data_IF_527574994088
#
_entry.id   IF_527574994088
#
_cell.length_a   1.000
_cell.length_b   1.000
_cell.length_c   1.000
_cell.angle_alpha   90.00
_cell.angle_beta   90.00
_cell.angle_gamma   90.00
#
_symmetry.space_group_name_H-M   'P 1'
#
loop_
_entity.id
_entity.type
_entity.pdbx_description
1 polymer ?
#
# COMPACT_ATOMS: atom_id res chain seq x y z
N UNK A 1 9.27 2.13 6.35
CA UNK A 1 9.48 2.60 7.21
C UNK A 1 8.37 3.09 7.85
N UNK A 2 8.33 3.39 9.20
CA UNK A 2 7.05 3.41 9.98
C UNK A 2 6.16 2.74 9.43
N UNK A 3 4.40 2.80 10.21
CA UNK A 3 3.69 2.18 9.80
C UNK A 3 2.69 2.57 8.68
N UNK A 4 3.46 3.45 7.71
CA UNK A 4 2.54 3.40 5.83
C UNK A 4 2.64 1.88 6.00
N UNK A 5 1.45 1.49 4.71
CA UNK A 5 0.83 0.11 4.06
C UNK A 5 1.28 0.63 2.51
N UNK A 6 2.04 -0.44 1.83
CA UNK A 6 2.46 -0.09 0.71
C UNK A 6 1.79 -1.41 -0.29
N UNK A 7 0.71 -1.12 -1.51
CA UNK A 7 0.34 -1.94 -2.13
C UNK A 7 0.83 -1.84 -3.72
N UNK A 8 0.67 -2.75 -4.48
CA UNK A 8 0.85 -3.24 -5.49
C UNK A 8 -0.13 -3.73 -6.56
N UNK A 9 -0.89 -3.17 -7.15
CA UNK A 9 -2.18 -3.41 -7.21
C UNK A 9 -2.33 -3.85 -8.57
N UNK A 10 -2.82 -5.15 -9.31
CA UNK A 10 -2.82 -5.99 -10.74
C UNK A 10 -3.99 -6.78 -10.59
N UNK A 11 -4.74 -7.06 -11.70
CA UNK A 11 -5.23 -7.92 -11.78
C UNK A 11 -4.50 -9.43 -11.31
N UNK A 12 -3.66 -10.17 -12.00
CA UNK A 12 -2.54 -11.08 -11.41
C UNK A 12 -2.25 -11.07 -10.03
N UNK A 13 -2.20 -9.96 -9.32
CA UNK A 13 -1.48 -10.02 -7.96
C UNK A 13 -2.73 -9.87 -6.99
N UNK A 14 -4.04 -9.60 -7.27
CA UNK A 14 -4.86 -9.84 -6.68
C UNK A 14 -5.83 -11.28 -7.02
N UNK A 15 -5.58 -11.97 -7.64
CA UNK A 15 -6.26 -12.98 -8.11
C UNK A 15 -5.06 -14.21 -6.96
N UNK A 16 -3.61 -13.44 -6.94
CA UNK A 16 -3.05 -14.47 -5.84
C UNK A 16 -2.72 -13.97 -4.33
N UNK A 17 -3.55 -12.93 -4.22
CA UNK A 17 -4.05 -12.29 -2.59
C UNK A 17 -2.49 -11.62 -2.55
N UNK A 18 -1.86 -10.85 -3.23
CA UNK A 18 -0.03 -10.78 -3.31
C UNK A 18 -0.55 -9.33 -3.42
N UNK A 19 -1.45 -8.65 -2.80
CA UNK A 19 -1.42 -7.08 -3.17
C UNK A 19 -0.79 -6.15 -1.75
N UNK A 20 -0.68 -6.84 -0.86
CA UNK A 20 0.22 -5.83 -0.04
C UNK A 20 1.74 -6.45 -0.14
N UNK A 21 2.52 -5.16 -0.17
CA UNK A 21 4.27 -6.06 -0.07
C UNK A 21 4.70 -5.34 1.29
N UNK A 22 4.02 -5.32 2.23
CA UNK A 22 4.75 -4.95 3.58
C UNK A 22 3.64 -5.24 4.51
N UNK A 23 4.30 -5.29 5.75
CA UNK A 23 3.32 -5.47 6.92
C UNK A 23 3.58 -4.25 7.77
N UNK A 24 3.07 -3.86 8.68
CA UNK A 24 3.13 -2.51 9.53
C UNK A 24 4.41 -3.50 10.09
N UNK A 25 4.98 -2.48 10.71
CA UNK A 25 6.44 -2.54 11.96
C UNK A 25 6.53 -1.46 12.66
N UNK A 26 6.43 -1.96 13.63
CA UNK A 26 6.26 -0.85 15.32
C UNK A 26 7.65 -0.30 15.64
N UNK A 27 8.45 -0.58 14.63
CA UNK A 27 9.88 -0.94 15.24
C UNK A 27 10.79 0.16 14.12
N UNK A 28 10.16 0.45 12.97
CA UNK A 28 10.75 1.14 11.99
C UNK A 28 10.52 3.14 12.18
N UNK A 29 11.31 3.27 12.85
CA UNK A 29 10.45 4.78 13.10
C UNK A 29 11.45 6.10 12.97
N UNK A 30 11.38 7.22 12.46
CA UNK A 30 12.44 7.86 12.19
C UNK A 30 11.60 9.43 13.08
N UNK A 31 12.90 10.16 13.92
CA UNK A 31 12.55 11.08 14.47
C UNK A 31 13.30 11.48 15.78
N UNK A 32 12.60 11.55 16.89
CA UNK A 32 13.35 11.45 18.38
C UNK A 32 13.80 9.97 19.17
N UNK A 33 13.81 9.04 18.20
CA UNK A 33 14.29 7.70 17.97
C UNK A 33 14.66 7.34 16.43
N UNK A 34 16.30 7.99 15.89
CA UNK A 34 16.39 7.24 14.52
C UNK A 34 16.89 5.86 14.43
N UNK A 35 15.80 5.42 14.27
CA UNK A 35 16.52 3.82 13.92
C UNK A 35 17.37 3.10 12.80
N UNK A 36 17.53 4.27 12.29
CA UNK A 36 18.12 4.56 10.44
C UNK A 36 19.50 4.25 11.04
N UNK A 37 20.15 4.72 12.06
CA UNK A 37 21.83 5.52 11.93
C UNK A 37 21.95 4.70 13.33
N UNK A 38 21.43 3.33 13.78
CA UNK A 38 21.86 2.46 14.89
C UNK A 38 22.90 1.64 14.66
N UNK A 39 23.61 1.40 15.50
CA UNK A 39 24.31 0.09 15.04
C UNK A 39 23.83 -1.02 14.32
N UNK A 40 22.54 -1.88 14.49
CA UNK A 40 21.97 -2.33 14.13
C UNK A 40 20.73 -1.45 13.17
N UNK A 41 20.34 -1.34 11.84
CA UNK A 41 19.58 -0.27 11.41
C UNK A 41 18.15 -1.04 11.45
N UNK A 42 16.84 -0.51 11.92
CA UNK A 42 15.97 -1.34 11.49
C UNK A 42 15.33 -0.37 10.31
N UNK A 43 15.12 -1.29 8.78
CA UNK A 43 14.45 -0.60 8.00
C UNK A 43 14.33 -2.44 6.74
N UNK A 44 13.23 -1.85 5.69
CA UNK A 44 12.89 -2.80 5.01
C UNK A 44 13.36 -1.56 3.54
N UNK A 45 13.95 -2.56 2.74
CA UNK A 45 13.82 -2.34 1.28
C UNK A 45 13.72 -3.46 0.33
N UNK A 46 13.41 -3.15 -0.78
CA UNK A 46 12.87 -4.21 -2.18
C UNK A 46 12.71 -3.67 -3.40
N UNK A 47 12.73 -4.61 -4.20
CA UNK A 47 12.22 -4.50 -5.56
C UNK A 47 11.32 -5.19 -5.73
N UNK A 48 10.33 -4.73 -6.35
CA UNK A 48 9.25 -5.99 -7.06
C UNK A 48 8.46 -5.34 -8.59
N UNK A 49 8.68 -6.53 -9.33
CA UNK A 49 8.56 -6.28 -10.90
C UNK A 49 6.75 -5.69 -10.95
N UNK A 50 6.97 -4.72 -11.82
CA UNK A 50 5.49 -4.44 -12.33
C UNK A 50 5.04 -5.41 -12.94
N UNK A 51 3.51 -5.73 -12.88
CA UNK A 51 3.34 -6.46 -14.14
C UNK A 51 3.16 -6.25 -15.54
N UNK A 52 2.71 -6.88 -16.32
CA UNK A 52 2.30 -6.59 -18.03
C UNK A 52 1.27 -5.42 -17.48
N UNK A 53 0.70 -4.36 -17.83
CA UNK A 53 -0.03 -3.75 -18.40
C UNK A 53 -0.79 -2.83 -17.20
N UNK A 54 -1.33 -2.24 -16.65
CA UNK A 54 -2.19 -0.95 -15.75
C UNK A 54 -1.67 -1.72 -14.34
N UNK A 55 -0.77 -1.39 -13.52
CA UNK A 55 -0.59 -1.40 -12.34
C UNK A 55 -0.73 0.23 -11.32
N UNK A 56 -1.30 -0.13 -10.39
CA UNK A 56 -1.16 0.87 -9.72
C UNK A 56 -0.41 0.37 -7.84
N UNK A 57 0.26 1.66 -7.95
CA UNK A 57 1.10 1.85 -6.28
C UNK A 57 0.04 2.18 -5.80
N UNK A 58 0.06 1.96 -4.38
CA UNK A 58 -0.69 2.73 -3.22
C UNK A 58 0.62 3.02 -2.13
N UNK A 59 0.58 3.57 -1.31
CA UNK A 59 1.27 4.27 0.16
C UNK A 59 0.59 4.97 0.80
N UNK A 60 -0.21 4.30 2.21
CA UNK A 60 -0.99 5.24 3.34
C UNK A 60 -0.87 5.05 3.85
N UNK A 61 -0.69 6.05 4.86
CA UNK A 61 -0.55 5.60 6.38
C UNK A 61 -1.84 5.40 7.10
N UNK A 62 -1.43 4.69 8.11
CA UNK A 62 -2.24 3.71 9.31
C UNK A 62 -3.44 4.20 9.46
N UNK A 63 -3.42 5.80 9.54
CA UNK A 63 -5.13 6.17 10.30
C UNK A 63 -5.79 5.77 9.61
N UNK A 64 -5.72 4.91 8.32
CA UNK A 64 -6.83 4.44 7.70
C UNK A 64 -7.51 3.08 8.47
N UNK A 65 -6.74 2.69 9.25
CA UNK A 65 -7.38 0.94 9.58
C UNK A 65 -8.11 1.06 10.71
N UNK A 66 -8.53 2.46 11.29
CA UNK A 66 -9.64 2.50 11.69
C UNK A 66 -10.91 2.44 11.03
N UNK A 67 -11.24 2.82 10.31
CA UNK A 67 -12.44 2.69 9.21
C UNK A 67 -11.97 1.31 8.16
N UNK A 68 -11.32 0.83 8.18
CA UNK A 68 -10.83 -0.62 6.79
C UNK A 68 -11.99 -1.22 7.08
N UNK A 69 -12.67 -1.73 7.74
CA UNK A 69 -14.08 -2.74 7.72
C UNK A 69 -15.30 -1.57 6.91
N UNK A 70 -14.95 -0.58 6.89
CA UNK A 70 -16.32 0.80 6.58
C UNK A 70 -15.93 1.04 5.21
N UNK A 71 -14.94 0.20 4.07
CA UNK A 71 -14.54 0.23 3.03
C UNK A 71 -14.37 -0.23 2.09
N UNK A 72 -14.53 -0.03 0.55
CA UNK A 72 -14.08 -1.05 -0.36
C UNK A 72 -12.89 -1.51 -0.47
N UNK A 73 -12.43 -2.47 -0.73
CA UNK A 73 -10.97 -3.05 -1.00
C UNK A 73 -10.42 -1.78 -1.46
N UNK A 74 -9.45 -2.32 -1.23
CA UNK A 74 -7.66 -1.26 -1.32
C UNK A 74 -7.60 -1.27 -2.58
N UNK A 75 -7.80 -2.47 -3.43
CA UNK A 75 -7.26 -2.46 -5.02
C UNK A 75 -8.84 -1.49 -5.77
N UNK A 76 -10.46 -1.52 -5.61
CA UNK A 76 -11.17 -1.08 -5.59
C UNK A 76 -10.65 0.47 -6.07
N UNK A 77 -10.67 0.99 -4.46
CA UNK A 77 -10.43 1.80 -4.35
C UNK A 77 -9.12 2.31 -4.64
N UNK A 78 -8.26 2.24 -5.34
CA UNK A 78 -7.15 2.28 -5.81
C UNK A 78 -7.37 2.72 -7.54
N UNK A 79 -8.74 2.00 -7.97
CA UNK A 79 -8.93 2.18 -9.47
C UNK A 79 -9.86 3.51 -9.82
N UNK A 80 -10.64 3.94 -8.71
CA UNK A 80 -11.70 5.36 -8.60
C UNK A 80 -11.30 6.59 -7.94
N UNK A 81 -10.99 7.32 -8.63
CA UNK A 81 -10.52 8.87 -7.74
C UNK A 81 -11.93 9.21 -6.86
N UNK A 82 -13.36 8.95 -7.52
CA UNK A 82 -13.84 9.32 -6.91
C UNK A 82 -14.59 8.44 -5.56
N UNK A 83 -13.46 7.21 -5.16
CA UNK A 83 -13.77 6.15 -4.09
C UNK A 83 -12.83 7.07 -3.41
N UNK A 84 -12.05 7.35 -4.04
CA UNK A 84 -10.78 8.15 -2.94
C UNK A 84 -11.19 9.11 -2.50
N UNK A 85 -11.98 9.97 -3.61
CA UNK A 85 -12.43 10.87 -2.12
C UNK A 85 -13.57 10.62 -1.43
N UNK A 86 -14.33 9.89 -1.62
CA UNK A 86 -15.83 9.49 -0.97
C UNK A 86 -15.56 8.79 0.54
N UNK A 87 -13.48 8.22 0.38
CA UNK A 87 -13.12 7.35 1.43
C UNK A 87 -12.60 8.48 2.47
N UNK A 88 -11.91 9.19 1.86
CA UNK A 88 -11.27 10.61 2.71
C UNK A 88 -12.37 11.07 3.67
N UNK A 89 -13.56 11.71 2.57
CA UNK A 89 -14.39 12.49 3.36
C UNK A 89 -15.12 11.27 4.62
N UNK A 90 -15.50 10.27 4.31
CA UNK A 90 -16.01 9.50 5.04
C UNK A 90 -15.38 9.32 6.47
N UNK A 91 -13.70 8.98 6.51
CA UNK A 91 -12.74 9.80 7.27
C UNK A 91 -12.55 10.85 7.93
N UNK A 92 -12.78 11.92 7.09
CA UNK A 92 -12.91 12.99 8.22
C UNK A 92 -14.38 13.22 8.67
N UNK A 93 -15.77 12.67 8.01
CA UNK A 93 -17.25 12.92 8.77
C UNK A 93 -17.27 11.71 10.45
N UNK A 94 -16.31 10.96 10.10
CA UNK A 94 -16.34 9.74 11.13
C UNK A 94 -15.51 10.36 12.57
N UNK A 95 -14.69 11.68 12.39
CA UNK A 95 -13.79 11.90 13.42
C UNK A 95 -12.93 10.79 13.21
N UNK A 96 -12.26 9.67 12.52
CA UNK A 96 -10.99 9.25 13.19
C UNK A 96 -10.25 10.13 13.77
N UNK A 97 -9.12 9.34 14.72
CA UNK A 97 -8.72 10.06 15.55
C UNK A 97 -7.00 10.32 15.01
N UNK A 98 -6.69 9.34 13.79
CA UNK A 98 -5.05 9.56 13.07
C UNK A 98 -5.44 10.24 12.13
N UNK A 99 -4.75 10.79 11.32
CA UNK A 99 -4.45 11.27 9.73
C UNK A 99 -4.50 10.33 8.85
N UNK A 100 -5.14 10.22 7.81
CA UNK A 100 -5.23 9.70 6.64
C UNK A 100 -4.68 10.46 5.30
N UNK A 101 -3.46 9.97 4.44
CA UNK A 101 -2.91 10.67 3.98
C UNK A 101 -2.49 8.84 3.04
N UNK A 102 -3.24 9.30 1.50
CA UNK A 102 -2.52 8.37 0.63
C UNK A 102 -1.78 9.35 -0.82
N UNK A 103 -0.94 8.48 -1.53
CA UNK A 103 -0.38 8.42 -2.19
C UNK A 103 -0.27 7.34 -3.20
N UNK A 104 -1.40 7.94 -4.54
CA UNK A 104 -1.88 6.61 -5.43
C UNK A 104 -0.86 7.25 -6.71
N UNK A 105 -0.07 5.91 -7.33
CA UNK A 105 0.52 6.23 -8.72
C UNK A 105 0.17 4.88 -9.78
N UNK A 106 -0.40 5.35 -10.65
CA UNK A 106 -0.93 4.19 -11.75
C UNK A 106 0.48 4.25 -12.78
N UNK A 107 0.84 3.06 -13.46
CA UNK A 107 1.66 2.71 -14.20
C UNK A 107 1.50 1.79 -14.73
N UNK A 108 1.62 2.21 -16.16
CA UNK A 108 1.75 1.66 -17.59
C UNK A 108 3.11 0.66 -17.52
N UNK A 109 3.10 -1.03 -17.64
CA UNK A 109 4.30 -1.25 -17.97
C UNK A 109 3.87 -2.37 -19.35
N UNK A 110 4.88 -1.80 -20.30
CA UNK A 110 4.76 -2.49 -21.64
C UNK A 110 5.50 -3.78 -22.15
N UNK A 111 6.12 -4.26 -21.24
CA UNK A 111 7.14 -5.24 -20.89
C UNK A 111 6.18 -6.41 -20.40
N UNK A 112 6.53 -7.58 -20.91
CA UNK A 112 6.21 -8.89 -20.46
C UNK A 112 6.42 -9.06 -18.80
N UNK A 113 6.28 -9.72 -18.18
CA UNK A 113 6.41 -9.72 -16.45
C UNK A 113 6.29 -11.75 -16.31
N UNK A 114 7.34 -11.71 -15.07
CA UNK A 114 7.44 -13.27 -15.37
C UNK A 114 6.19 -13.79 -14.63
N UNK A 115 5.75 -14.54 -14.64
CA UNK A 115 4.53 -15.43 -14.57
C UNK A 115 5.15 -16.46 -13.79
N UNK A 116 4.05 -17.09 -12.65
CA UNK A 116 4.38 -17.63 -11.20
C UNK A 116 4.70 -19.59 -12.36
N UNK A 117 5.15 -20.42 -11.86
CA UNK A 117 5.45 -21.44 -12.41
C UNK A 117 4.40 -22.34 -12.20
N UNK A 118 3.83 -23.16 -13.43
CA UNK A 118 2.71 -24.27 -13.22
C UNK A 118 3.52 -25.56 -13.01
N UNK A 119 4.03 -25.56 -11.51
CA UNK A 119 4.46 -27.12 -11.39
C UNK A 119 3.29 -28.20 -11.81
N UNK A 120 4.17 -29.13 -13.52
CA UNK A 120 3.16 -30.18 -13.66
C UNK A 120 3.56 -31.12 -12.44
#
# INVERSE_FOLDING_TARGET
MGDCQLFLIHDDLESWGQVSLNQRNFYEWIGKVNTFEKTVPCYSLGRRELRTGKNYILLITDGYLEAKDATSSIPELCRSESLIESFLHNLHFQQTLDSTTLVQWAVKNELDAANPSTDE
#
